data_IF_719011910487
#
_entry.id   IF_719011910487
#
_cell.length_a   1.000
_cell.length_b   1.000
_cell.length_c   1.000
_cell.angle_alpha   90.00
_cell.angle_beta   90.00
_cell.angle_gamma   90.00
#
_symmetry.space_group_name_H-M   'P 1'
#
loop_
_entity.id
_entity.type
_entity.pdbx_description
1 polymer ?
#
# COMPACT_ATOMS: atom_id res chain seq x y z
N UNK A 1 14.88 5.42 -54.54
CA UNK A 1 15.93 4.21 -53.42
C UNK A 1 15.41 3.71 -52.76
N UNK A 2 15.41 2.12 -53.05
CA UNK A 2 15.32 0.94 -52.42
C UNK A 2 14.99 0.50 -51.48
N UNK A 3 13.45 0.27 -50.87
CA UNK A 3 13.03 -0.25 -49.19
C UNK A 3 14.39 -1.24 -48.96
N UNK A 4 15.04 -0.41 -47.68
CA UNK A 4 15.59 -0.97 -46.54
C UNK A 4 15.04 -1.89 -46.05
N UNK A 5 14.88 -3.32 -45.87
CA UNK A 5 14.25 -4.62 -45.51
C UNK A 5 13.36 -4.24 -43.89
N UNK A 6 12.22 -4.16 -44.20
CA UNK A 6 11.09 -4.01 -42.85
C UNK A 6 11.91 -4.87 -41.82
N UNK A 7 12.58 -4.81 -40.75
CA UNK A 7 12.67 -5.31 -39.66
C UNK A 7 10.67 -5.33 -39.03
N UNK A 8 10.40 -6.56 -38.36
CA UNK A 8 9.08 -6.40 -37.70
C UNK A 8 9.15 -5.25 -36.75
N UNK A 9 7.93 -4.17 -37.48
CA UNK A 9 8.73 -3.10 -36.14
C UNK A 9 8.03 -3.27 -34.49
N UNK A 10 7.34 -4.82 -34.39
CA UNK A 10 7.08 -5.87 -33.24
C UNK A 10 7.96 -6.05 -32.57
N UNK A 11 8.99 -6.36 -33.09
CA UNK A 11 10.28 -7.22 -32.97
C UNK A 11 11.54 -6.22 -32.72
N UNK A 12 11.81 -6.05 -31.38
CA UNK A 12 12.66 -5.35 -30.50
C UNK A 12 14.03 -6.45 -30.13
N UNK A 13 15.33 -6.56 -30.17
CA UNK A 13 16.50 -7.23 -29.73
C UNK A 13 16.96 -6.25 -28.51
N UNK A 14 16.94 -6.41 -27.69
CA UNK A 14 17.94 -5.85 -26.26
C UNK A 14 19.38 -6.26 -25.82
N UNK A 15 21.10 -6.12 -26.03
CA UNK A 15 21.84 -6.33 -25.74
C UNK A 15 22.22 -5.94 -24.18
N UNK A 16 22.56 -7.04 -23.15
CA UNK A 16 22.99 -6.50 -22.27
C UNK A 16 24.39 -6.31 -21.64
N UNK A 17 24.99 -5.28 -21.22
CA UNK A 17 26.39 -5.74 -21.10
C UNK A 17 26.87 -6.31 -20.15
N UNK A 18 27.22 -7.46 -20.39
CA UNK A 18 27.71 -8.65 -19.32
C UNK A 18 28.71 -8.19 -18.16
N UNK A 19 29.57 -6.78 -18.19
CA UNK A 19 30.19 -6.81 -17.37
C UNK A 19 29.95 -5.67 -16.69
N UNK A 20 28.79 -4.86 -16.61
CA UNK A 20 28.10 -4.41 -15.81
C UNK A 20 26.64 -5.17 -14.94
N UNK A 21 27.21 -5.10 -13.51
CA UNK A 21 25.85 -5.69 -12.49
C UNK A 21 24.66 -5.47 -12.75
N UNK A 22 24.06 -4.54 -12.78
CA UNK A 22 22.93 -4.02 -13.08
C UNK A 22 22.45 -4.86 -14.25
N UNK A 23 23.35 -4.73 -15.52
CA UNK A 23 22.68 -5.51 -16.69
C UNK A 23 22.88 -6.88 -16.59
N UNK A 24 23.57 -7.46 -15.93
CA UNK A 24 23.41 -8.63 -15.85
C UNK A 24 22.20 -9.48 -15.05
N UNK A 25 22.38 -8.69 -14.03
CA UNK A 25 20.73 -8.84 -12.81
C UNK A 25 19.70 -8.76 -13.44
N UNK A 26 19.13 -7.63 -14.52
CA UNK A 26 18.43 -7.89 -15.28
C UNK A 26 18.14 -8.74 -16.07
N UNK A 27 19.52 -8.96 -16.99
CA UNK A 27 18.95 -10.08 -18.02
C UNK A 27 19.30 -11.19 -17.54
N UNK A 28 19.45 -11.95 -16.40
CA UNK A 28 19.38 -13.15 -15.34
C UNK A 28 17.63 -13.18 -15.21
N UNK A 29 16.86 -12.01 -14.59
CA UNK A 29 15.71 -11.87 -14.34
C UNK A 29 14.83 -12.15 -15.35
N UNK A 30 15.02 -11.67 -16.65
CA UNK A 30 13.91 -11.50 -17.63
C UNK A 30 13.83 -12.85 -18.66
N UNK A 31 14.95 -13.13 -17.93
CA UNK A 31 15.31 -15.27 -19.18
C UNK A 31 14.72 -15.83 -18.36
N UNK A 32 14.68 -15.38 -16.66
CA UNK A 32 14.14 -16.22 -15.76
C UNK A 32 12.26 -15.86 -16.00
N UNK A 33 12.23 -14.95 -16.59
CA UNK A 33 10.15 -15.04 -17.03
C UNK A 33 10.15 -16.00 -18.24
N UNK A 34 9.22 -17.57 -17.94
CA UNK A 34 8.91 -18.11 -18.97
C UNK A 34 7.58 -17.22 -20.12
N UNK A 35 6.65 -16.55 -19.77
CA UNK A 35 6.22 -15.70 -20.27
C UNK A 35 5.68 -14.25 -19.64
N UNK A 36 5.92 -13.13 -20.59
CA UNK A 36 5.51 -12.16 -19.72
C UNK A 36 6.43 -10.80 -20.02
N UNK A 37 7.50 -11.65 -20.33
CA UNK A 37 8.97 -10.44 -20.48
C UNK A 37 8.25 -9.08 -21.10
N UNK A 38 8.01 -9.18 -21.79
CA UNK A 38 7.04 -8.42 -23.42
C UNK A 38 6.35 -7.60 -22.76
N UNK A 39 5.14 -8.02 -21.46
CA UNK A 39 4.53 -6.91 -20.93
C UNK A 39 5.09 -6.43 -19.72
N UNK A 40 6.35 -7.09 -18.89
CA UNK A 40 7.16 -6.69 -17.77
C UNK A 40 7.76 -5.31 -18.79
N UNK A 41 8.66 -5.55 -19.80
CA UNK A 41 9.28 -4.00 -20.26
C UNK A 41 8.77 -3.00 -20.54
N UNK A 42 7.00 -3.28 -21.27
CA UNK A 42 6.09 -2.31 -21.75
C UNK A 42 5.53 -1.81 -20.35
N UNK A 43 5.62 -2.26 -19.27
CA UNK A 43 5.05 -1.18 -17.80
C UNK A 43 6.56 -0.73 -17.64
N UNK A 44 7.61 -1.34 -17.50
CA UNK A 44 8.47 -0.72 -16.51
C UNK A 44 8.97 0.68 -17.70
N UNK A 45 8.85 0.43 -19.18
CA UNK A 45 8.92 1.80 -19.85
C UNK A 45 7.94 2.98 -19.60
N UNK A 46 6.54 2.46 -19.46
CA UNK A 46 5.90 3.48 -19.38
C UNK A 46 6.03 4.23 -18.48
N UNK A 47 6.01 3.28 -17.17
CA UNK A 47 5.99 3.86 -15.70
C UNK A 47 7.65 4.78 -15.56
N UNK A 48 8.74 4.55 -16.12
CA UNK A 48 9.79 5.38 -16.38
C UNK A 48 9.49 6.74 -17.30
N UNK A 49 8.83 6.73 -17.95
CA UNK A 49 8.36 7.48 -19.15
C UNK A 49 7.63 8.77 -18.74
N UNK A 50 6.26 7.80 -17.62
CA UNK A 50 5.26 8.43 -16.85
C UNK A 50 5.64 9.88 -15.64
N UNK A 51 6.77 8.65 -15.01
CA UNK A 51 7.61 8.73 -14.23
C UNK A 51 8.56 9.74 -13.87
N UNK A 52 8.86 10.12 -15.17
CA UNK A 52 10.48 11.04 -15.75
C UNK A 52 9.50 12.44 -15.95
N UNK A 53 8.02 12.61 -16.48
CA UNK A 53 7.20 13.23 -16.69
C UNK A 53 6.68 14.65 -15.25
N UNK A 54 6.46 13.57 -14.43
CA UNK A 54 5.51 14.02 -13.28
C UNK A 54 6.54 13.46 -12.43
N UNK A 55 7.98 14.13 -11.75
CA UNK A 55 8.92 14.05 -10.65
C UNK A 55 8.88 12.83 -9.96
N UNK A 56 7.52 11.97 -9.51
CA UNK A 56 7.29 11.23 -8.41
C UNK A 56 6.73 10.49 -8.57
N UNK A 57 8.29 9.33 -9.30
CA UNK A 57 8.62 8.14 -8.99
C UNK A 57 9.15 7.66 -7.72
N UNK A 58 8.04 7.02 -6.98
CA UNK A 58 8.62 6.86 -5.32
C UNK A 58 10.01 6.07 -5.60
N UNK A 59 11.15 6.34 -5.74
CA UNK A 59 11.95 5.85 -5.08
C UNK A 59 12.28 4.86 -4.22
N UNK A 60 12.57 3.86 -4.22
CA UNK A 60 12.68 2.80 -2.26
C UNK A 60 13.66 3.85 -1.53
N UNK A 61 13.07 4.63 -0.60
CA UNK A 61 13.80 5.43 -0.28
C UNK A 61 12.99 6.78 -0.26
N UNK A 62 11.65 7.17 -0.52
CA UNK A 62 10.93 8.01 -0.52
C UNK A 62 10.87 8.35 0.93
N UNK A 63 11.39 9.88 1.31
CA UNK A 63 11.47 10.08 3.16
C UNK A 63 9.54 10.18 3.47
N UNK A 64 9.14 9.61 4.10
CA UNK A 64 8.10 9.32 4.49
C UNK A 64 7.56 10.64 4.86
N UNK A 65 6.66 11.12 4.76
CA UNK A 65 6.30 12.71 4.86
C UNK A 65 5.61 12.85 5.91
N UNK A 66 6.00 12.37 7.38
CA UNK A 66 5.28 12.63 8.86
C UNK A 66 4.44 13.49 9.08
N UNK A 67 4.81 14.56 8.65
CA UNK A 67 3.93 15.78 8.54
C UNK A 67 2.27 15.81 7.53
N UNK A 68 2.72 14.98 6.88
CA UNK A 68 1.25 14.96 6.25
C UNK A 68 0.45 13.77 6.51
N UNK A 69 1.21 12.06 7.15
CA UNK A 69 0.31 12.00 7.81
C UNK A 69 -0.07 11.91 9.42
N UNK A 70 0.88 12.91 9.95
CA UNK A 70 0.00 13.52 11.33
C UNK A 70 -1.47 14.14 10.96
N UNK A 71 -1.34 15.31 9.36
CA UNK A 71 -2.46 15.96 9.25
C UNK A 71 -3.79 14.74 8.93
N UNK A 72 -3.34 14.05 8.18
CA UNK A 72 -4.39 12.90 7.85
C UNK A 72 -5.31 12.39 9.50
N UNK A 73 -4.26 12.26 9.77
CA UNK A 73 -4.75 11.47 11.72
C UNK A 73 -5.41 12.29 12.29
N UNK A 74 -5.03 13.16 12.32
CA UNK A 74 -5.65 14.37 12.82
C UNK A 74 -7.08 14.45 12.52
N UNK A 75 -6.92 14.78 11.36
CA UNK A 75 -8.59 14.73 10.73
C UNK A 75 -9.52 13.94 11.03
N UNK A 76 -8.91 12.57 10.90
CA UNK A 76 -9.93 11.20 11.28
C UNK A 76 -10.13 11.42 12.31
N UNK A 77 -9.52 11.51 13.83
CA UNK A 77 -9.89 11.61 14.89
C UNK A 77 -11.01 12.26 15.00
N UNK A 78 -10.56 13.86 14.49
CA UNK A 78 -11.63 14.70 14.91
C UNK A 78 -13.01 14.60 14.11
N UNK A 79 -12.86 13.77 12.80
CA UNK A 79 -14.07 13.13 12.41
C UNK A 79 -14.84 12.37 12.94
N UNK A 80 -14.22 11.47 13.49
CA UNK A 80 -15.00 10.32 14.41
C UNK A 80 -15.08 10.65 15.50
N UNK A 81 -14.56 11.70 15.99
CA UNK A 81 -14.99 11.89 17.56
C UNK A 81 -16.34 12.98 17.49
N UNK A 82 -16.38 13.85 16.02
CA UNK A 82 -17.77 14.67 15.81
C UNK A 82 -18.98 13.80 15.31
N UNK A 83 -18.24 12.90 14.66
CA UNK A 83 -19.43 12.10 14.30
C UNK A 83 -20.23 10.87 15.62
N UNK A 84 -19.32 10.78 16.79
CA UNK A 84 -19.78 10.14 17.88
C UNK A 84 -20.57 11.29 18.83
N UNK A 85 -20.10 12.32 18.42
CA UNK A 85 -20.86 13.32 19.36
C UNK A 85 -22.53 13.48 19.00
N UNK A 86 -22.20 13.79 17.56
CA UNK A 86 -23.67 14.05 16.79
C UNK A 86 -24.51 12.74 17.22
N UNK A 87 -24.12 11.48 17.02
CA UNK A 87 -24.88 10.54 17.08
C UNK A 87 -25.65 10.26 18.83
N UNK A 88 -25.06 11.21 19.53
CA UNK A 88 -25.20 11.06 21.08
C UNK A 88 -26.62 11.87 21.29
N UNK A 89 -26.33 13.08 20.47
CA UNK A 89 -27.48 14.27 20.71
C UNK A 89 -28.88 13.77 19.87
N UNK A 90 -28.82 12.53 18.80
CA UNK A 90 -30.21 11.98 18.53
C UNK A 90 -30.95 10.94 19.14
N UNK A 91 -29.96 10.58 19.98
CA UNK A 91 -30.94 9.66 21.16
C UNK A 91 -31.39 10.10 22.13
N UNK A 92 -31.86 11.46 22.67
CA UNK A 92 -32.17 11.95 23.84
C UNK A 92 -33.82 12.45 23.24
N UNK A 93 -34.45 11.31 23.61
CA UNK A 93 -35.95 12.13 23.59
C UNK A 93 -36.97 10.76 24.03
N UNK A 94 -37.55 10.41 25.60
CA UNK A 94 -38.39 9.98 25.86
C UNK A 94 -38.74 9.59 27.21
N UNK A 95 -39.46 9.78 27.89
CA UNK A 95 -39.34 9.69 29.49
C UNK A 95 -40.09 8.52 29.96
N UNK A 96 -39.52 7.94 30.76
CA UNK A 96 -40.19 6.67 31.73
C UNK A 96 -39.22 6.38 32.86
N UNK A 97 -39.95 6.00 34.40
CA UNK A 97 -38.46 5.33 35.06
C UNK A 97 -38.36 3.76 35.66
N UNK A 98 -37.15 3.54 36.34
CA UNK A 98 -37.17 2.25 37.18
C UNK A 98 -36.36 1.23 36.37
N UNK A 99 -35.32 1.04 36.12
CA UNK A 99 -34.52 -0.24 36.38
C UNK A 99 -33.20 0.02 36.56
N UNK A 100 -32.68 -0.03 37.90
CA UNK A 100 -31.41 -0.30 38.17
C UNK A 100 -30.44 -1.72 37.57
N UNK A 101 -29.71 -1.36 36.10
CA UNK A 101 -28.81 -2.36 35.96
C UNK A 101 -27.95 -1.67 34.96
N UNK A 102 -26.12 -1.82 35.33
CA UNK A 102 -24.89 -1.06 35.42
C UNK A 102 -24.94 -0.99 34.03
N UNK A 103 -25.29 0.18 33.27
CA UNK A 103 -24.68 0.50 31.39
C UNK A 103 -22.88 0.33 31.82
N UNK A 104 -22.59 -0.86 32.28
CA UNK A 104 -20.94 -0.94 32.14
C UNK A 104 -20.44 -0.02 30.64
N UNK A 105 -19.72 1.13 31.18
CA UNK A 105 -19.12 1.61 29.87
C UNK A 105 -18.47 0.98 29.19
N UNK A 106 -18.51 1.28 27.51
CA UNK A 106 -17.76 0.59 26.69
C UNK A 106 -16.19 1.44 26.59
N UNK A 107 -15.69 1.00 27.57
CA UNK A 107 -14.12 1.27 27.46
C UNK A 107 -13.88 0.15 26.55
N UNK A 108 -13.31 0.16 25.26
CA UNK A 108 -12.47 -0.49 24.43
C UNK A 108 -11.55 -1.26 25.46
N UNK A 109 -11.53 -2.10 26.45
CA UNK A 109 -10.30 -2.96 27.16
C UNK A 109 -10.15 -3.95 26.12
N UNK A 110 -9.06 -3.52 25.90
CA UNK A 110 -8.08 -4.79 25.25
C UNK A 110 -7.81 -5.78 26.62
N UNK A 111 -8.45 -6.45 26.77
CA UNK A 111 -8.53 -7.78 28.20
C UNK A 111 -6.90 -8.48 27.97
N UNK A 112 -6.60 -8.74 28.69
CA UNK A 112 -5.45 -9.33 29.06
C UNK A 112 -5.33 -10.45 28.58
N UNK A 113 -6.67 -11.10 28.38
CA UNK A 113 -6.76 -12.44 27.27
C UNK A 113 -6.45 -12.25 25.95
N UNK A 114 -7.44 -11.21 25.37
CA UNK A 114 -6.91 -11.08 24.06
C UNK A 114 -5.57 -10.28 23.59
N UNK A 115 -4.48 -9.72 24.32
CA UNK A 115 -3.14 -9.70 24.24
C UNK A 115 -2.34 -11.06 24.54
N UNK A 116 -2.72 -12.06 25.07
CA UNK A 116 -2.09 -13.09 25.34
C UNK A 116 -2.22 -14.03 24.11
N UNK A 117 -3.65 -13.97 23.83
CA UNK A 117 -3.82 -14.70 22.10
C UNK A 117 -3.29 -14.41 21.36
N UNK A 118 -2.88 -12.90 21.60
CA UNK A 118 -2.11 -12.25 19.60
C UNK A 118 -0.78 -12.41 20.30
N UNK A 119 0.25 -12.94 20.95
CA UNK A 119 1.40 -13.01 21.49
C UNK A 119 1.79 -14.60 21.52
N UNK A 120 0.98 -15.21 21.61
CA UNK A 120 0.74 -16.48 21.78
C UNK A 120 0.61 -16.88 19.93
N UNK A 121 -0.35 -16.22 19.35
CA UNK A 121 -0.20 -16.65 17.69
C UNK A 121 1.07 -15.93 17.26
N UNK A 122 1.72 -15.04 17.74
CA UNK A 122 3.20 -14.76 17.01
C UNK A 122 4.14 -15.22 17.41
N UNK A 123 4.32 -16.06 18.47
CA UNK A 123 5.14 -17.11 18.90
C UNK A 123 5.08 -18.51 17.58
N UNK A 124 3.78 -18.54 17.39
CA UNK A 124 3.83 -19.99 16.51
C UNK A 124 4.64 -19.66 15.34
N UNK A 125 4.56 -18.86 14.88
CA UNK A 125 5.25 -18.18 13.52
C UNK A 125 6.93 -18.32 13.77
N UNK A 126 7.80 -17.92 14.73
CA UNK A 126 8.75 -18.18 15.00
C UNK A 126 9.44 -19.31 14.53
N UNK A 127 9.29 -20.26 13.74
CA UNK A 127 9.20 -21.28 13.46
C UNK A 127 10.14 -21.51 12.30
#
# INVERSE_FOLDING_TARGET
MTAMGKKNAFVTTIGFNRNDPAHVQVAEFLNGMERGKAQYIVNAVLSYQNGAQTGDMPHAGQAVDYERIRQFVLQVIREHEGQEASRKETAGGSAGPDTTEENTGMAFGFDEDALSGIMSSLEAFKR
#
